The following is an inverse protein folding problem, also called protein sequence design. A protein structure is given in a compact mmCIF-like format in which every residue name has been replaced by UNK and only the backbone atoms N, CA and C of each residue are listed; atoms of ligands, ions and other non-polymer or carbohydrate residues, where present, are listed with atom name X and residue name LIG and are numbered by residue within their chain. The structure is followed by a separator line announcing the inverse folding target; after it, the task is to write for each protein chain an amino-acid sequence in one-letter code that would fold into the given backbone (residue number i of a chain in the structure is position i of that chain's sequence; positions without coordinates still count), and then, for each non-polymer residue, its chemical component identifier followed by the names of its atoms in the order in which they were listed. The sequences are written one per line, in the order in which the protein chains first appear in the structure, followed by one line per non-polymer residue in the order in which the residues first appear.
data_IF_223389199167
#
_entry.id   IF_223389199167
#
_cell.length_a   1.000
_cell.length_b   1.000
_cell.length_c   1.000
_cell.angle_alpha   90.00
_cell.angle_beta   90.00
_cell.angle_gamma   90.00
#
_symmetry.space_group_name_H-M   'P 1'
#
loop_
_entity.id
_entity.type
_entity.pdbx_description
1 polymer ?
#
# COMPACT_ATOMS: atom_id res chain seq x y z
N UNK A 1 13.69 26.09 -0.84
CA UNK A 1 14.57 24.90 -2.01
C UNK A 1 13.73 23.61 -2.04
N UNK A 2 14.51 23.68 -3.78
CA UNK A 2 13.69 22.16 -3.89
C UNK A 2 13.57 20.86 -3.19
N UNK A 3 12.79 20.03 -2.88
CA UNK A 3 13.08 18.55 -1.62
C UNK A 3 14.06 17.50 -2.81
N UNK A 4 15.11 16.97 -2.32
CA UNK A 4 15.83 15.79 -2.98
C UNK A 4 15.24 14.69 -3.16
N UNK A 5 14.97 14.37 -4.46
CA UNK A 5 14.33 13.00 -4.57
C UNK A 5 14.54 11.60 -3.99
N UNK A 6 13.91 11.13 -3.44
CA UNK A 6 14.57 9.86 -3.13
C UNK A 6 13.83 8.61 -3.54
N UNK A 7 14.54 7.55 -3.65
CA UNK A 7 13.98 6.00 -4.08
C UNK A 7 13.32 5.49 -2.39
N UNK A 8 12.64 4.67 -2.42
CA UNK A 8 11.43 4.65 -1.58
C UNK A 8 11.34 2.75 -1.67
N UNK A 9 11.58 1.87 -0.94
CA UNK A 9 11.31 0.64 -0.61
C UNK A 9 10.50 0.11 0.08
N UNK A 10 9.74 -0.91 -0.12
CA UNK A 10 8.57 -1.50 0.76
C UNK A 10 8.75 -2.50 0.29
N UNK A 11 9.34 -3.90 1.47
CA UNK A 11 9.38 -4.94 1.53
C UNK A 11 8.22 -5.63 2.45
N UNK A 12 7.18 -6.29 1.52
CA UNK A 12 6.08 -6.94 1.91
C UNK A 12 6.63 -8.40 2.81
N UNK A 13 5.42 -8.80 3.84
CA UNK A 13 5.44 -10.03 4.90
C UNK A 13 5.80 -11.01 3.75
N UNK A 14 5.50 -11.19 2.74
CA UNK A 14 6.01 -12.34 1.53
C UNK A 14 6.57 -12.64 0.72
N UNK A 15 8.03 -11.20 0.95
CA UNK A 15 8.95 -10.96 0.52
C UNK A 15 9.01 -10.12 -0.57
N UNK A 16 7.95 -9.86 -0.89
CA UNK A 16 7.39 -8.99 -2.23
C UNK A 16 8.49 -7.15 -1.60
N UNK A 17 9.48 -6.82 -3.04
CA UNK A 17 9.66 -5.54 -2.72
C UNK A 17 9.27 -4.56 -3.89
N UNK A 18 8.58 -3.38 -3.67
CA UNK A 18 7.97 -2.33 -4.45
C UNK A 18 9.58 -1.00 -4.17
N UNK A 19 9.36 -0.93 -5.09
CA UNK A 19 10.32 0.51 -5.08
C UNK A 19 9.67 1.57 -5.79
N UNK A 20 9.50 2.11 -5.57
CA UNK A 20 8.74 3.97 -5.39
C UNK A 20 9.62 5.63 -5.43
N UNK A 21 9.77 5.94 -6.61
CA UNK A 21 9.97 6.92 -7.01
C UNK A 21 11.65 6.65 -8.33
N UNK A 22 12.15 7.62 -8.51
CA UNK A 22 12.57 8.77 -7.24
C UNK A 22 11.32 9.95 -7.43
N UNK A 23 10.89 9.96 -5.87
CA UNK A 23 10.59 11.20 -5.43
C UNK A 23 10.61 12.76 -4.55
N UNK A 24 10.40 13.00 -4.35
CA UNK A 24 10.43 14.18 -3.83
C UNK A 24 9.45 13.66 -2.68
N UNK A 25 8.29 13.69 -2.47
CA UNK A 25 7.14 13.35 -1.83
C UNK A 25 7.71 12.88 -0.48
N UNK A 26 6.89 13.09 0.50
CA UNK A 26 7.44 12.88 1.68
C UNK A 26 6.00 11.57 2.24
N UNK A 27 6.48 10.70 1.20
CA UNK A 27 5.76 9.35 1.71
C UNK A 27 6.85 8.65 2.82
N UNK A 28 5.61 7.79 3.64
CA UNK A 28 6.41 7.16 4.98
C UNK A 28 5.95 5.68 4.76
N UNK A 29 4.68 5.45 4.18
CA UNK A 29 4.26 4.07 4.23
C UNK A 29 3.60 3.61 3.00
N UNK A 30 3.41 2.52 2.75
CA UNK A 30 2.87 1.96 1.16
C UNK A 30 2.06 0.86 2.11
N UNK A 31 0.50 0.75 1.17
CA UNK A 31 -0.32 -0.57 1.37
C UNK A 31 -0.39 -1.31 0.56
N UNK A 32 -1.09 -2.49 0.42
CA UNK A 32 -0.88 -3.24 -0.37
C UNK A 32 -2.55 -3.89 -0.18
N UNK A 33 -3.51 -4.59 -0.86
CA UNK A 33 -5.11 -4.89 -0.78
C UNK A 33 -5.03 -6.01 -1.88
N UNK A 34 -5.03 -7.65 -1.33
CA UNK A 34 -5.72 -8.44 -2.28
C UNK A 34 -7.10 -8.85 -1.95
N UNK A 35 -7.92 -8.40 -2.64
CA UNK A 35 -9.24 -8.64 -2.58
C UNK A 35 -9.34 -9.91 -3.50
N UNK A 36 -10.24 -11.08 -2.29
CA UNK A 36 -11.13 -12.04 -3.23
C UNK A 36 -12.40 -12.09 -3.37
N UNK A 37 -12.43 -12.10 -4.74
CA UNK A 37 -13.69 -11.73 -4.86
C UNK A 37 -14.52 -12.97 -5.40
N UNK A 38 -14.30 -14.22 -5.18
CA UNK A 38 -14.80 -15.24 -5.39
C UNK A 38 -15.03 -16.14 -6.29
N UNK A 39 -14.88 -17.49 -6.58
CA UNK A 39 -14.31 -18.21 -7.85
C UNK A 39 -12.84 -17.98 -8.08
N UNK A 40 -11.66 -18.24 -6.73
CA UNK A 40 -10.77 -18.58 -7.05
C UNK A 40 -10.21 -17.19 -7.08
N UNK A 41 -11.06 -15.97 -7.56
CA UNK A 41 -10.35 -14.84 -8.71
C UNK A 41 -9.79 -13.75 -7.63
N UNK A 42 -8.86 -12.95 -7.63
CA UNK A 42 -8.53 -12.07 -6.70
C UNK A 42 -8.12 -10.98 -7.29
N UNK A 43 -8.14 -10.03 -7.23
CA UNK A 43 -7.31 -8.70 -7.67
C UNK A 43 -6.73 -7.87 -6.42
N UNK A 44 -5.96 -6.63 -6.94
CA UNK A 44 -4.54 -6.51 -6.37
C UNK A 44 -4.50 -5.05 -6.01
N UNK A 45 -5.36 -3.80 -5.28
CA UNK A 45 -4.75 -2.77 -4.91
C UNK A 45 -3.80 -2.64 -4.12
N UNK A 46 -3.34 -1.09 -4.63
CA UNK A 46 -2.12 -0.44 -3.76
C UNK A 46 -1.84 0.89 -3.80
N UNK A 47 -0.91 1.57 -2.55
CA UNK A 47 -0.55 2.51 -2.73
C UNK A 47 -0.02 3.28 -1.26
N UNK A 48 0.33 4.68 -1.81
CA UNK A 48 1.12 5.10 -0.19
C UNK A 48 0.88 6.49 0.06
N UNK A 49 1.13 6.59 1.08
CA UNK A 49 0.47 7.23 2.23
C UNK A 49 1.76 8.26 2.87
N UNK A 50 1.40 9.14 3.30
CA UNK A 50 2.50 10.42 3.77
C UNK A 50 2.69 10.33 5.25
N UNK A 51 1.55 9.44 6.24
CA UNK A 51 1.39 8.89 7.13
C UNK A 51 1.13 7.41 8.14
N UNK A 52 0.93 7.07 8.84
CA UNK A 52 0.60 6.08 9.46
C UNK A 52 -1.07 6.27 9.68
N UNK A 53 -1.40 6.79 9.71
CA UNK A 53 -2.72 7.22 10.20
C UNK A 53 -3.48 7.11 8.91
N UNK A 54 -3.01 8.09 7.81
CA UNK A 54 -3.61 7.94 6.96
C UNK A 54 -3.18 6.71 5.80
N UNK A 55 -2.22 5.79 6.08
CA UNK A 55 -2.62 4.43 5.73
C UNK A 55 -3.75 3.64 6.55
N UNK A 56 -3.41 3.77 7.54
CA UNK A 56 -4.55 3.09 8.51
C UNK A 56 -5.94 3.15 8.00
N UNK A 57 -6.51 4.19 7.44
CA UNK A 57 -7.73 5.07 7.06
C UNK A 57 -7.94 4.21 6.10
N UNK A 58 -7.27 4.20 5.23
CA UNK A 58 -7.41 2.95 3.64
C UNK A 58 -8.17 1.57 4.04
N UNK A 59 -7.37 0.85 5.74
CA UNK A 59 -8.48 -0.06 5.62
C UNK A 59 -10.13 -0.13 6.18
N UNK A 60 -10.26 0.81 6.86
CA UNK A 60 -11.55 1.15 7.03
C UNK A 60 -12.43 1.49 5.80
N UNK A 61 -11.98 2.25 4.68
CA UNK A 61 -12.56 2.32 3.30
C UNK A 61 -12.55 1.06 3.01
N UNK A 62 -11.21 0.33 2.89
CA UNK A 62 -11.19 -1.30 2.38
C UNK A 62 -12.40 -1.91 2.25
N UNK A 63 -12.29 -1.81 3.92
CA UNK A 63 -13.68 -2.85 4.71
C UNK A 63 -15.02 -2.53 3.82
N UNK A 64 -15.33 -1.14 3.87
CA UNK A 64 -16.59 -0.65 3.20
C UNK A 64 -16.86 -0.80 1.57
N UNK A 65 -15.85 -1.13 1.10
CA UNK A 65 -15.82 -1.33 -0.54
C UNK A 65 -15.91 -3.01 -0.70
N UNK A 66 -15.40 -3.56 0.50
CA UNK A 66 -15.87 -4.76 0.36
C UNK A 66 -16.99 -5.85 0.68
N UNK A 67 -17.30 -4.74 1.47
CA UNK A 67 -19.08 -5.23 1.80
C UNK A 67 -19.66 -4.60 0.23
N UNK A 68 -19.60 -3.53 -0.33
CA UNK A 68 -20.60 -3.04 -1.05
C UNK A 68 -20.45 -3.83 -2.45
N UNK A 69 -19.29 -4.15 -2.81
CA UNK A 69 -18.55 -5.03 -3.81
C UNK A 69 -18.74 -6.62 -3.83
N UNK A 70 -19.40 -6.67 -2.71
CA UNK A 70 -19.42 -8.08 -2.57
C UNK A 70 -18.48 -9.20 -2.25
N UNK A 71 -16.85 -8.74 -2.15
CA UNK A 71 -15.64 -9.59 -1.86
C UNK A 71 -15.80 -10.65 -0.87
N UNK A 72 -15.48 -12.01 -1.19
CA UNK A 72 -15.70 -12.66 -0.02
C UNK A 72 -14.87 -12.28 1.32
N UNK A 73 -13.66 -11.75 0.88
CA UNK A 73 -12.65 -11.39 2.25
C UNK A 73 -11.47 -10.62 1.84
N UNK A 74 -10.75 -9.70 1.92
CA UNK A 74 -9.19 -9.11 1.67
C UNK A 74 -8.69 -9.05 2.67
N UNK A 75 -7.32 -9.15 2.06
CA UNK A 75 -6.33 -8.89 2.86
C UNK A 75 -5.33 -7.58 2.65
N UNK A 76 -5.24 -7.18 3.86
CA UNK A 76 -4.82 -5.78 3.83
C UNK A 76 -3.04 -5.71 4.91
N UNK A 77 -2.71 -4.89 4.03
CA UNK A 77 -0.83 -4.60 4.46
C UNK A 77 -0.19 -3.51 4.36
N UNK A 78 -0.01 -2.80 5.69
CA UNK A 78 1.04 -1.33 5.41
C UNK A 78 2.26 -2.09 6.16
N UNK A 79 3.04 -1.19 5.03
CA UNK A 79 4.10 -1.39 5.44
C UNK A 79 4.86 0.14 5.39
N UNK A 80 6.22 0.23 6.48
CA UNK A 80 6.93 1.29 6.32
C UNK A 80 7.95 1.47 5.21
N UNK A 81 8.16 2.93 4.40
CA UNK A 81 9.13 2.58 3.54
C UNK A 81 10.17 3.23 4.02
N UNK A 82 11.27 2.46 3.36
CA UNK A 82 12.58 2.94 3.97
C UNK A 82 13.53 3.56 2.36
N UNK A 83 13.90 4.34 3.05
CA UNK A 83 15.26 4.93 1.59
C UNK A 83 15.87 4.17 1.19
N UNK A 84 15.89 3.70 -0.26
CA UNK A 84 16.67 2.83 -0.61
C UNK A 84 17.94 3.44 -0.84
N UNK A 85 18.75 2.36 -1.43
CA UNK A 85 20.10 2.47 -1.65
C UNK A 85 20.25 3.53 -3.05
N UNK A 86 20.86 4.50 -3.18
CA UNK A 86 21.26 5.27 -4.00
C UNK A 86 22.45 5.14 -5.15
#
# INVERSE_FOLDING_TARGET
MARKKRLLTATMADGYVKTIGPTAAPLTHYWRIVAHLGGGRTEVFWGHAKSLNEATGKRAATADAARQRGWERFDFEIVELVEGPT
#
